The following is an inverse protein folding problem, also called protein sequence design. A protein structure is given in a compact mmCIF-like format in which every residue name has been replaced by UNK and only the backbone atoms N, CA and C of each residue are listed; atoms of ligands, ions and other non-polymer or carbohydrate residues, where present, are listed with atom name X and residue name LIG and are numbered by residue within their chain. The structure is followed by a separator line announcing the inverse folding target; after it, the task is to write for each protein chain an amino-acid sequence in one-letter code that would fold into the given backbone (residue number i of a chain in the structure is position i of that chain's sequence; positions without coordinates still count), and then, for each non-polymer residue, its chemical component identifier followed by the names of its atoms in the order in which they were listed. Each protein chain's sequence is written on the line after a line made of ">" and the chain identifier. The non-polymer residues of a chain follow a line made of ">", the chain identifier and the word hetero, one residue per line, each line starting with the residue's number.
data_IF_586967110955
#
_entry.id   IF_586967110955
#
_cell.length_a   1.000
_cell.length_b   1.000
_cell.length_c   1.000
_cell.angle_alpha   90.00
_cell.angle_beta   90.00
_cell.angle_gamma   90.00
#
_symmetry.space_group_name_H-M   'P 1'
#
loop_
_entity.id
_entity.type
_entity.pdbx_description
1 polymer ?
#
# COMPACT_ATOMS: atom_id res chain seq x y z
N UNK A 1 6.50 -8.11 -0.13
CA UNK A 1 5.09 -8.90 0.31
C UNK A 1 5.82 -10.17 1.20
N UNK A 2 5.06 -10.56 2.41
CA UNK A 2 5.47 -11.55 2.78
C UNK A 2 5.93 -13.34 2.74
N UNK A 3 4.89 -13.74 3.77
CA UNK A 3 5.03 -15.61 2.80
C UNK A 3 3.75 -15.60 2.14
N UNK A 4 4.72 -16.02 0.66
CA UNK A 4 3.89 -15.98 -0.60
C UNK A 4 3.16 -17.99 -0.24
N UNK A 5 1.60 -17.58 -0.48
CA UNK A 5 0.93 -19.04 -0.84
C UNK A 5 0.46 -18.81 0.70
N UNK A 6 0.52 -18.11 1.66
CA UNK A 6 0.24 -18.41 3.45
C UNK A 6 -1.49 -18.46 3.31
N UNK A 7 -2.09 -17.23 2.87
CA UNK A 7 -3.68 -17.08 3.02
C UNK A 7 -4.60 -18.49 2.30
N UNK A 8 -3.75 -18.99 1.27
CA UNK A 8 -4.70 -19.73 0.46
C UNK A 8 -4.54 -21.01 1.81
N UNK A 9 -3.23 -21.18 1.97
CA UNK A 9 -3.04 -22.86 2.77
C UNK A 9 -3.56 -22.50 4.43
N UNK A 10 -3.52 -21.33 4.81
CA UNK A 10 -4.22 -21.21 6.02
C UNK A 10 -5.95 -20.70 5.92
N UNK A 11 -6.71 -21.26 4.75
CA UNK A 11 -7.94 -21.23 4.61
C UNK A 11 -8.89 -22.07 5.42
N UNK A 12 -8.72 -22.90 5.71
CA UNK A 12 -9.44 -23.61 6.72
C UNK A 12 -9.56 -22.81 7.82
N UNK A 13 -8.54 -22.29 8.01
CA UNK A 13 -8.72 -21.23 9.66
C UNK A 13 -8.65 -20.51 9.70
N UNK A 14 -9.77 -19.69 8.60
CA UNK A 14 -10.15 -18.50 8.17
C UNK A 14 -11.83 -18.41 8.16
N UNK A 15 -11.78 -17.42 9.32
CA UNK A 15 -13.17 -17.12 8.93
C UNK A 15 -13.84 -15.52 8.24
N UNK A 16 -15.12 -15.84 8.16
CA UNK A 16 -15.73 -14.48 7.61
C UNK A 16 -15.60 -13.18 8.77
N UNK A 17 -15.66 -12.07 8.76
CA UNK A 17 -15.83 -11.36 10.08
C UNK A 17 -16.34 -9.84 8.91
N UNK A 18 -17.61 -9.28 9.67
CA UNK A 18 -18.22 -8.25 9.38
C UNK A 18 -17.45 -7.18 10.51
N UNK A 19 -17.24 -5.64 10.34
CA UNK A 19 -16.98 -5.23 11.07
C UNK A 19 -17.80 -4.66 12.26
N UNK A 20 -19.14 -4.67 11.78
CA UNK A 20 -20.26 -4.78 12.99
C UNK A 20 -19.97 -5.37 14.31
N UNK A 21 -19.50 -7.25 13.82
CA UNK A 21 -19.07 -7.99 14.99
C UNK A 21 -18.24 -7.65 15.82
N UNK A 22 -17.72 -6.51 15.47
CA UNK A 22 -16.47 -5.94 16.27
C UNK A 22 -16.33 -3.93 16.78
N UNK A 23 -17.86 -4.09 16.49
CA UNK A 23 -17.92 -2.69 17.20
C UNK A 23 -17.74 -2.56 18.29
N UNK A 24 -16.86 -0.96 18.84
CA UNK A 24 -16.31 -1.12 20.31
C UNK A 24 -14.85 -1.60 20.36
N UNK A 25 -14.48 -2.02 19.75
CA UNK A 25 -13.33 -2.91 20.08
C UNK A 25 -11.90 -1.55 19.19
N UNK A 26 -10.95 -2.02 19.93
CA UNK A 26 -9.52 -1.15 19.42
C UNK A 26 -9.20 -2.15 18.27
N UNK A 27 -8.50 -1.87 16.95
CA UNK A 27 -7.64 -2.43 16.26
C UNK A 27 -6.48 -1.79 15.77
N UNK A 28 -5.26 -2.87 15.80
CA UNK A 28 -4.24 -2.14 15.09
C UNK A 28 -3.97 -2.55 13.53
N UNK A 29 -3.69 -1.33 12.72
CA UNK A 29 -4.03 -1.10 11.45
C UNK A 29 -2.28 -1.01 10.94
N UNK A 30 -1.98 -1.95 10.17
CA UNK A 30 -0.43 -2.02 9.11
C UNK A 30 -1.11 -0.60 8.05
N UNK A 31 -0.77 0.48 8.02
CA UNK A 31 -0.77 1.36 7.46
C UNK A 31 -0.63 1.34 6.48
N UNK A 32 1.24 0.88 6.52
CA UNK A 32 1.98 1.16 4.95
C UNK A 32 1.23 0.09 3.80
N UNK A 33 0.01 -0.70 4.37
CA UNK A 33 -0.27 -1.58 3.52
C UNK A 33 -1.62 -0.60 2.42
N UNK A 34 -2.16 0.49 3.61
CA UNK A 34 -3.27 1.31 2.78
C UNK A 34 -2.61 2.47 2.05
N UNK A 35 -1.23 2.97 2.86
CA UNK A 35 -0.51 3.62 1.72
C UNK A 35 -0.01 3.47 0.28
N UNK A 36 0.44 2.09 0.37
CA UNK A 36 0.92 1.56 -0.57
C UNK A 36 0.00 1.14 -1.90
N UNK A 37 -1.48 0.74 -1.32
CA UNK A 37 -2.54 1.04 -2.45
C UNK A 37 -3.37 2.71 -2.47
N UNK A 38 -2.84 3.55 -1.46
CA UNK A 38 -3.22 4.62 -1.88
C UNK A 38 -2.40 5.44 -3.01
N UNK A 39 -1.21 4.92 -3.12
CA UNK A 39 0.11 5.65 -3.82
C UNK A 39 -0.47 5.47 -5.40
N UNK A 40 -1.43 4.12 -5.93
CA UNK A 40 -1.88 3.68 -7.76
C UNK A 40 -2.48 4.85 -7.84
N UNK A 41 -3.35 5.64 -6.93
CA UNK A 41 -4.40 6.75 -7.41
C UNK A 41 -3.93 7.60 -7.65
N UNK A 42 -2.53 8.55 -7.61
CA UNK A 42 -1.30 9.42 -7.68
C UNK A 42 -0.16 9.41 -8.05
N UNK A 43 0.45 8.24 -8.82
CA UNK A 43 1.61 7.29 -9.07
C UNK A 43 2.20 8.37 -9.79
N UNK A 44 1.61 9.22 -10.99
CA UNK A 44 2.04 9.54 -11.92
C UNK A 44 2.54 10.95 -11.42
N UNK A 45 1.69 11.74 -10.18
CA UNK A 45 1.54 12.72 -9.72
C UNK A 45 3.09 12.41 -8.57
N UNK A 46 3.52 11.70 -8.19
CA UNK A 46 4.17 11.02 -7.39
C UNK A 46 5.54 10.99 -8.19
N UNK A 47 5.29 10.66 -9.64
CA UNK A 47 6.50 10.11 -9.85
C UNK A 47 7.13 11.67 -10.85
N UNK A 48 6.49 12.38 -10.76
CA UNK A 48 6.76 13.86 -11.22
C UNK A 48 7.48 14.42 -10.12
N UNK A 49 7.11 14.51 -8.59
CA UNK A 49 7.27 15.10 -7.55
C UNK A 49 6.21 16.40 -7.71
N UNK A 50 5.11 16.21 -8.05
CA UNK A 50 3.97 16.97 -7.57
C UNK A 50 3.54 16.90 -6.47
N UNK A 51 2.53 17.82 -6.05
CA UNK A 51 1.89 17.87 -4.49
C UNK A 51 0.70 16.92 -4.72
N UNK A 52 0.41 16.03 -3.52
CA UNK A 52 -0.72 14.97 -3.64
C UNK A 52 -0.67 14.45 -2.77
N UNK A 53 -2.27 14.75 -2.43
CA UNK A 53 -2.99 14.11 -0.74
C UNK A 53 -3.90 12.79 -1.05
N UNK A 54 -3.88 12.41 -2.21
CA UNK A 54 -4.94 11.37 -2.76
C UNK A 54 -4.56 9.71 -2.17
N UNK A 55 -3.28 9.61 -1.36
CA UNK A 55 -3.23 8.50 -0.85
C UNK A 55 -3.71 8.82 0.78
N UNK A 56 -3.54 9.97 1.22
CA UNK A 56 -3.82 10.01 2.55
C UNK A 56 -5.65 10.52 2.47
N UNK A 57 -6.14 10.91 1.67
CA UNK A 57 -7.49 10.49 1.47
C UNK A 57 -8.05 9.07 1.57
N UNK A 58 -7.24 8.25 0.46
CA UNK A 58 -7.33 7.11 0.67
C UNK A 58 -7.24 5.94 1.90
N UNK A 59 -6.32 6.74 2.73
CA UNK A 59 -6.39 6.37 4.49
C UNK A 59 -7.39 7.04 5.28
N UNK A 60 -8.17 7.92 5.03
CA UNK A 60 -8.88 8.27 5.84
C UNK A 60 -10.10 7.65 5.75
N UNK A 61 -10.47 7.04 3.85
CA UNK A 61 -11.41 6.71 3.90
C UNK A 61 -11.63 5.42 4.54
N UNK A 62 -10.55 4.98 5.05
CA UNK A 62 -10.74 3.57 5.77
C UNK A 62 -11.04 3.95 7.50
N UNK A 63 -10.48 5.29 8.21
CA UNK A 63 -10.34 5.55 9.37
C UNK A 63 -11.78 5.80 9.29
N UNK A 64 -12.36 6.28 8.91
CA UNK A 64 -14.10 6.98 8.40
C UNK A 64 -14.61 5.85 8.39
N UNK A 65 -14.49 4.73 7.93
CA UNK A 65 -15.19 3.73 8.22
C UNK A 65 -14.71 3.16 9.14
N UNK A 66 -13.64 2.62 9.72
CA UNK A 66 -13.74 1.93 11.28
C UNK A 66 -14.50 2.99 12.45
N UNK A 67 -14.23 3.67 12.46
CA UNK A 67 -14.75 5.04 13.25
C UNK A 67 -16.81 4.76 13.09
N UNK A 68 -17.20 4.67 12.28
CA UNK A 68 -18.37 5.27 11.51
C UNK A 68 -19.15 3.43 12.54
N UNK A 69 -18.27 2.16 12.35
CA UNK A 69 -18.72 0.81 12.95
C UNK A 69 -18.42 1.32 14.60
N UNK A 70 -18.00 2.42 15.35
CA UNK A 70 -17.44 2.93 16.89
C UNK A 70 -15.90 1.83 17.10
N UNK A 71 -15.54 1.60 16.46
CA UNK A 71 -13.98 0.51 16.48
C UNK A 71 -13.01 1.98 16.51
N UNK A 72 -11.99 1.71 17.75
CA UNK A 72 -11.07 2.66 17.29
C UNK A 72 -9.65 2.21 16.84
N UNK A 73 -9.56 2.72 15.50
CA UNK A 73 -8.15 2.65 15.08
C UNK A 73 -7.05 3.42 16.13
N UNK A 74 -5.60 2.33 15.66
CA UNK A 74 -4.29 2.44 15.82
C UNK A 74 -3.57 2.26 14.50
N UNK A 75 -3.39 3.62 14.22
CA UNK A 75 -2.17 3.46 12.71
C UNK A 75 -1.15 3.21 13.00
N UNK A 76 -0.67 1.86 12.52
CA UNK A 76 1.16 1.52 13.15
C UNK A 76 1.76 2.25 11.47
N UNK A 77 2.83 2.77 11.70
CA UNK A 77 3.58 2.76 10.82
C UNK A 77 4.75 2.32 11.07
N UNK A 78 5.58 1.68 10.18
CA UNK A 78 6.92 1.13 9.85
C UNK A 78 8.01 2.12 10.52
N UNK A 79 9.05 1.73 11.38
CA UNK A 79 10.28 3.17 12.25
C UNK A 79 11.20 2.82 11.21
N UNK A 80 12.65 1.93 11.50
CA UNK A 80 13.66 2.19 11.07
C UNK A 80 14.15 0.86 10.33
N UNK A 81 14.79 0.49 9.02
CA UNK A 81 15.49 -0.70 8.37
C UNK A 81 15.50 -1.73 9.60
N UNK A 82 14.99 -2.95 9.52
CA UNK A 82 15.86 -4.17 9.49
C UNK A 82 16.61 -4.83 9.25
N UNK A 83 18.03 -5.32 9.98
CA UNK A 83 19.53 -5.30 9.37
C UNK A 83 18.74 -7.02 8.49
N UNK A 84 17.85 -7.39 9.20
CA UNK A 84 17.41 -8.88 8.72
C UNK A 84 17.07 -8.63 7.29
N UNK A 85 16.38 -7.75 7.05
CA UNK A 85 15.36 -7.10 6.15
C UNK A 85 16.67 -6.38 4.82
N UNK A 86 17.86 -6.13 5.09
CA UNK A 86 18.72 -5.55 4.32
C UNK A 86 18.44 -5.72 2.83
N UNK A 87 18.73 -7.80 2.50
CA UNK A 87 18.48 -7.72 0.80
C UNK A 87 17.31 -7.66 0.23
N UNK A 88 15.90 -7.88 1.31
CA UNK A 88 14.69 -7.20 0.98
C UNK A 88 14.12 -6.06 0.26
N UNK A 89 14.64 -4.98 0.96
CA UNK A 89 14.70 -3.18 0.95
C UNK A 89 15.73 -3.13 0.46
N UNK A 90 16.56 -4.02 -0.41
CA UNK A 90 17.87 -3.33 -1.44
C UNK A 90 16.84 -3.90 -3.05
N UNK A 91 16.45 -5.08 -2.64
CA UNK A 91 15.89 -5.60 -4.00
C UNK A 91 14.06 -4.85 -4.77
N UNK A 92 13.68 -4.48 -3.44
CA UNK A 92 12.44 -3.63 -3.45
C UNK A 92 12.65 -1.85 -4.21
N UNK A 93 13.90 -1.80 -3.65
CA UNK A 93 14.78 0.00 -4.27
C UNK A 93 15.06 -0.48 -5.35
N UNK A 94 15.66 -1.51 -5.90
CA UNK A 94 16.32 -2.07 -7.11
C UNK A 94 15.10 -2.00 -8.25
N UNK A 95 14.21 -2.96 -7.74
CA UNK A 95 12.99 -3.35 -8.24
C UNK A 95 12.60 -1.87 -8.50
N UNK A 96 12.26 -0.63 -7.87
CA UNK A 96 11.34 0.58 -8.18
C UNK A 96 12.31 1.50 -9.61
N UNK A 97 14.04 1.55 -8.84
CA UNK A 97 14.49 2.08 -9.71
C UNK A 97 14.67 1.83 -11.02
N UNK A 98 14.14 0.63 -11.49
CA UNK A 98 14.07 0.08 -13.13
C UNK A 98 12.75 0.39 -13.43
N UNK A 99 11.69 0.21 -12.59
CA UNK A 99 10.03 0.50 -13.28
C UNK A 99 10.07 2.46 -13.23
N UNK A 100 10.44 2.95 -12.70
CA UNK A 100 11.23 4.53 -13.24
C UNK A 100 12.07 4.69 -14.14
N UNK A 101 12.55 3.63 -14.48
CA UNK A 101 13.27 4.00 -15.49
C UNK A 101 12.82 3.77 -16.69
N UNK A 102 11.85 2.62 -16.54
CA UNK A 102 11.29 1.99 -17.77
C UNK A 102 10.36 2.91 -18.35
N UNK A 103 9.23 3.58 -16.88
CA UNK A 103 8.35 4.09 -17.45
C UNK A 103 8.48 5.40 -18.06
N UNK A 104 9.75 6.37 -17.75
CA UNK A 104 10.78 7.04 -18.60
C UNK A 104 10.54 7.33 -19.49
N UNK A 105 11.22 5.86 -19.76
CA UNK A 105 11.64 5.18 -21.57
C UNK A 105 10.19 5.20 -22.20
N UNK A 106 9.64 4.72 -21.55
CA UNK A 106 7.93 4.45 -22.06
C UNK A 106 7.24 6.30 -22.91
N UNK A 107 7.22 7.18 -21.85
CA UNK A 107 6.95 8.28 -22.01
C UNK A 107 7.62 9.25 -23.02
N UNK A 108 9.16 8.68 -23.31
CA UNK A 108 9.71 9.19 -24.58
C UNK A 108 9.08 8.80 -26.16
N UNK A 109 9.04 7.12 -25.57
CA UNK A 109 9.16 6.77 -26.71
C UNK A 109 7.14 6.39 -27.66
N UNK A 110 6.42 5.66 -26.88
CA UNK A 110 5.03 5.53 -27.22
C UNK A 110 3.92 6.59 -26.92
N UNK A 111 3.62 7.08 -25.51
CA UNK A 111 2.93 7.68 -24.85
C UNK A 111 2.41 7.72 -23.61
N UNK A 112 1.19 8.44 -23.36
CA UNK A 112 1.13 8.55 -21.96
C UNK A 112 0.44 7.32 -21.05
N UNK A 113 0.00 6.30 -22.09
CA UNK A 113 -0.82 5.11 -21.70
C UNK A 113 -0.27 3.73 -21.40
N UNK A 114 0.75 3.76 -22.36
CA UNK A 114 1.21 2.26 -21.75
C UNK A 114 2.59 2.38 -20.32
N UNK A 115 2.91 3.98 -20.35
CA UNK A 115 3.51 4.16 -19.38
C UNK A 115 2.75 4.46 -17.93
N UNK A 116 1.75 4.26 -17.86
CA UNK A 116 1.16 4.22 -16.88
C UNK A 116 1.20 2.13 -16.19
N UNK A 117 1.07 1.87 -17.01
CA UNK A 117 1.07 0.07 -16.48
C UNK A 117 2.80 -0.19 -15.87
N UNK A 118 3.67 0.63 -15.86
CA UNK A 118 5.11 0.95 -15.25
C UNK A 118 5.23 1.62 -14.07
N UNK A 119 4.56 2.41 -14.18
CA UNK A 119 4.95 3.40 -12.63
C UNK A 119 4.54 3.00 -11.69
#
# INVERSE_FOLDING_TARGET
>A
MGITGLIPFVGKASSQLHLKDIRGSTVAVDTYCWLHKGVFGCAEKLARGEDTDVYIQYCLKYVNMLLSYDIKPILVFDGQHLPAKALTEKRRRDSRKQSKERAAEFLRLVGIEEARSHM
#
